data_IF_114819507186
#
_entry.id   IF_114819507186
#
_cell.length_a   1.000
_cell.length_b   1.000
_cell.length_c   1.000
_cell.angle_alpha   90.00
_cell.angle_beta   90.00
_cell.angle_gamma   90.00
#
_symmetry.space_group_name_H-M   'P 1'
#
loop_
_entity.id
_entity.type
_entity.pdbx_description
1 polymer ?
#
# COMPACT_ATOMS: atom_id res chain seq x y z
N UNK A 1 34.86 -24.24 33.93
CA UNK A 1 34.39 -24.42 32.48
C UNK A 1 33.15 -23.52 32.24
N UNK A 2 33.18 -22.31 32.34
CA UNK A 2 31.69 -21.53 32.05
C UNK A 2 31.55 -21.20 30.82
N UNK A 3 30.12 -21.90 30.02
CA UNK A 3 29.81 -21.62 29.40
C UNK A 3 29.64 -20.18 29.18
N UNK A 4 29.69 -19.46 28.32
CA UNK A 4 29.32 -18.19 28.22
C UNK A 4 27.97 -18.33 27.18
N UNK A 5 26.80 -18.33 27.59
CA UNK A 5 25.48 -18.23 27.07
C UNK A 5 25.34 -17.00 26.06
N UNK A 6 26.09 -17.23 24.56
CA UNK A 6 25.66 -16.36 23.90
C UNK A 6 24.68 -15.76 23.75
N UNK A 7 23.97 -14.68 24.48
CA UNK A 7 22.57 -14.18 24.39
C UNK A 7 22.77 -13.26 22.76
N UNK A 8 22.06 -14.23 21.79
CA UNK A 8 22.06 -13.65 20.96
C UNK A 8 21.05 -12.53 20.70
N UNK A 9 21.22 -11.13 20.71
CA UNK A 9 20.99 -9.72 21.17
C UNK A 9 20.28 -9.57 19.77
N UNK A 10 18.67 -9.80 19.97
CA UNK A 10 18.05 -9.37 18.56
C UNK A 10 18.42 -7.91 17.98
N UNK A 11 18.46 -7.90 16.71
CA UNK A 11 19.02 -6.91 15.92
C UNK A 11 18.06 -5.86 16.33
N UNK A 12 18.73 -4.51 16.10
CA UNK A 12 17.09 -3.09 16.85
C UNK A 12 16.82 -2.41 15.29
N UNK A 13 15.30 -2.68 15.23
CA UNK A 13 15.51 -1.75 13.64
C UNK A 13 14.40 -0.98 14.38
N UNK A 14 14.74 0.64 13.50
CA UNK A 14 13.73 1.93 13.66
C UNK A 14 12.76 1.99 12.29
N UNK A 15 11.82 1.37 12.35
CA UNK A 15 11.11 1.66 11.23
C UNK A 15 10.37 3.53 11.32
N UNK A 16 10.65 4.26 10.20
CA UNK A 16 10.38 5.39 9.88
C UNK A 16 8.70 5.54 9.25
N UNK A 17 7.83 6.25 10.20
CA UNK A 17 6.74 6.94 9.11
C UNK A 17 6.53 8.22 9.46
N UNK A 18 6.61 9.21 8.72
CA UNK A 18 6.36 10.55 8.60
C UNK A 18 5.08 11.07 7.91
N UNK A 19 4.49 10.34 7.59
CA UNK A 19 3.09 10.27 6.92
C UNK A 19 2.25 11.22 7.81
N UNK A 20 1.19 12.32 7.01
CA UNK A 20 0.17 13.26 8.11
C UNK A 20 -1.29 12.31 8.11
N UNK A 21 -1.67 10.97 7.22
CA UNK A 21 -2.71 10.74 7.03
C UNK A 21 -2.50 9.28 7.31
N UNK A 22 -3.93 8.32 8.03
CA UNK A 22 -3.55 6.96 7.84
C UNK A 22 -3.93 6.42 6.19
N UNK A 23 -3.42 5.52 6.09
CA UNK A 23 -3.06 4.46 4.91
C UNK A 23 -2.42 3.71 4.42
N UNK A 24 -2.53 3.00 3.22
CA UNK A 24 -1.81 1.65 2.12
C UNK A 24 -0.37 1.41 3.40
N UNK A 25 0.52 2.99 3.67
CA UNK A 25 2.00 2.49 4.63
C UNK A 25 1.67 2.44 5.58
N UNK A 26 0.80 3.02 6.64
CA UNK A 26 0.72 2.55 7.83
C UNK A 26 0.01 1.14 8.29
N UNK A 27 -0.64 0.64 7.55
CA UNK A 27 -1.73 -0.26 7.10
C UNK A 27 -0.68 -1.88 7.23
N UNK A 28 0.30 -1.32 6.02
CA UNK A 28 2.01 -1.86 5.96
C UNK A 28 2.82 -1.99 7.13
N UNK A 29 2.83 -1.23 8.04
CA UNK A 29 3.88 -0.82 8.64
C UNK A 29 2.80 -1.89 10.05
N UNK A 30 2.20 -1.65 10.30
CA UNK A 30 1.17 -2.35 11.39
C UNK A 30 1.38 -4.32 11.25
N UNK A 31 1.40 -4.46 9.56
CA UNK A 31 1.47 -6.20 9.20
C UNK A 31 2.79 -6.15 9.49
N UNK A 32 4.03 -5.02 9.29
CA UNK A 32 5.22 -5.41 9.24
C UNK A 32 5.87 -5.74 10.76
N UNK A 33 4.88 -4.74 11.96
CA UNK A 33 6.22 -4.97 13.17
C UNK A 33 4.99 -6.63 13.58
N UNK A 34 3.65 -6.90 12.93
CA UNK A 34 3.11 -8.23 13.63
C UNK A 34 3.92 -9.46 12.76
N UNK A 35 4.44 -9.32 11.74
CA UNK A 35 5.28 -10.40 11.53
C UNK A 35 6.90 -10.66 11.77
N UNK A 36 7.28 -9.56 12.45
CA UNK A 36 8.61 -9.90 12.78
C UNK A 36 8.82 -9.60 14.06
N UNK A 37 8.11 -9.14 14.96
CA UNK A 37 8.26 -8.76 16.24
C UNK A 37 9.07 -10.01 16.96
N UNK A 38 8.66 -10.94 16.92
CA UNK A 38 9.06 -12.40 17.59
C UNK A 38 10.70 -12.21 16.81
N UNK A 39 11.54 -11.70 16.08
CA UNK A 39 12.65 -11.75 15.37
C UNK A 39 13.85 -10.80 15.62
N UNK A 40 13.18 -9.75 15.87
CA UNK A 40 14.36 -8.14 15.85
C UNK A 40 13.19 -7.37 16.83
N UNK A 41 14.28 -6.53 17.45
CA UNK A 41 13.72 -5.57 18.33
C UNK A 41 13.01 -4.41 17.70
N UNK A 42 11.90 -4.01 17.78
CA UNK A 42 11.28 -3.42 17.01
C UNK A 42 10.72 -1.43 17.66
N UNK A 43 11.47 -0.94 16.71
CA UNK A 43 11.03 0.81 17.32
C UNK A 43 10.59 1.22 16.16
N UNK A 44 9.42 2.02 16.18
CA UNK A 44 8.30 2.82 15.73
C UNK A 44 8.38 4.22 15.63
N UNK A 45 9.17 5.31 15.02
CA UNK A 45 8.67 6.69 14.72
C UNK A 45 7.69 7.12 14.29
N UNK A 46 6.63 7.37 14.88
CA UNK A 46 5.57 8.29 13.80
C UNK A 46 4.93 9.09 14.63
N UNK A 47 4.12 9.92 13.66
CA UNK A 47 3.50 11.47 13.97
C UNK A 47 2.01 11.16 14.29
N UNK A 48 1.62 10.43 13.58
CA UNK A 48 0.17 9.95 13.57
C UNK A 48 0.27 9.14 14.69
N UNK A 49 -1.36 9.79 16.30
CA UNK A 49 -1.84 9.51 17.10
C UNK A 49 -2.05 7.75 16.75
N UNK A 50 -3.43 7.53 15.64
CA UNK A 50 -3.50 6.24 15.45
C UNK A 50 -2.66 5.45 15.02
N UNK A 51 -1.37 5.10 14.49
CA UNK A 51 -0.59 4.66 14.56
C UNK A 51 0.02 4.47 15.88
N UNK A 52 0.21 5.12 16.15
CA UNK A 52 0.77 5.26 18.10
C UNK A 52 -0.08 4.04 18.33
N UNK A 53 -1.58 4.32 18.07
CA UNK A 53 -2.36 3.45 19.09
C UNK A 53 -2.61 2.34 18.75
N UNK A 54 -2.56 1.53 17.41
CA UNK A 54 -2.52 0.25 17.16
C UNK A 54 -1.34 -0.50 17.46
N UNK A 55 -0.42 0.20 17.54
CA UNK A 55 0.73 -0.18 17.82
C UNK A 55 1.12 -0.33 19.18
N UNK A 56 0.61 0.21 20.05
CA UNK A 56 0.36 -0.11 21.15
C UNK A 56 -0.06 -1.14 22.17
N UNK A 57 -0.59 -2.29 21.32
CA UNK A 57 -0.79 -3.43 22.15
C UNK A 57 0.28 -4.50 21.30
N UNK A 58 1.15 -3.94 21.11
CA UNK A 58 2.17 -4.77 20.10
C UNK A 58 3.51 -4.87 20.99
N UNK A 59 4.36 -6.01 20.68
CA UNK A 59 5.78 -5.91 21.33
C UNK A 59 6.84 -5.16 20.41
N UNK A 60 6.54 -3.59 20.41
CA UNK A 60 6.84 -3.09 19.59
C UNK A 60 7.58 -1.48 20.67
N UNK A 61 8.55 -0.64 20.52
CA UNK A 61 8.40 0.44 21.39
C UNK A 61 8.11 1.46 20.19
N UNK A 62 7.19 2.08 20.40
CA UNK A 62 6.36 3.25 20.04
C UNK A 62 7.11 4.74 20.33
N UNK A 63 7.63 5.33 19.27
CA UNK A 63 8.20 6.35 20.12
C UNK A 63 7.71 7.71 19.16
N UNK A 64 6.39 8.50 19.51
CA UNK A 64 5.53 9.40 19.04
C UNK A 64 6.46 10.53 19.07
N UNK A 65 5.96 11.61 17.81
CA UNK A 65 6.46 12.95 17.97
C UNK A 65 5.21 13.53 18.17
N UNK A 66 4.46 14.13 19.12
CA UNK A 66 2.90 14.68 18.84
C UNK A 66 3.50 16.36 18.77
N UNK A 67 4.52 16.99 19.33
CA UNK A 67 4.90 18.18 18.58
C UNK A 67 4.90 18.55 16.81
N UNK A 68 4.99 17.54 16.32
CA UNK A 68 5.41 17.75 14.77
C UNK A 68 4.19 17.85 14.13
N UNK A 69 3.02 17.95 14.50
CA UNK A 69 1.08 17.64 14.02
C UNK A 69 1.22 19.38 13.63
N UNK A 70 0.89 20.15 13.03
CA UNK A 70 0.94 20.98 12.83
C UNK A 70 2.00 22.26 12.82
N UNK A 71 3.29 21.50 12.89
CA UNK A 71 4.26 22.74 12.56
C UNK A 71 4.84 23.04 11.04
N UNK A 72 5.28 24.33 11.27
CA UNK A 72 5.43 23.93 9.69
C UNK A 72 6.73 23.38 9.27
N UNK A 73 6.53 22.49 8.09
CA UNK A 73 7.47 21.55 7.08
C UNK A 73 8.78 21.59 7.52
N UNK A 74 9.59 22.72 7.21
CA UNK A 74 11.00 22.57 7.74
C UNK A 74 11.19 22.90 8.55
N UNK A 75 10.85 23.32 9.50
CA UNK A 75 10.83 23.45 11.19
C UNK A 75 10.47 21.92 11.67
N UNK A 76 9.92 21.22 11.28
CA UNK A 76 9.47 19.46 11.02
C UNK A 76 11.01 18.75 10.82
N UNK A 77 11.15 18.52 9.65
CA UNK A 77 12.62 18.36 8.86
C UNK A 77 13.91 18.66 9.61
N UNK A 78 14.23 19.80 10.28
CA UNK A 78 15.13 20.14 10.82
C UNK A 78 15.04 19.42 12.25
N UNK A 79 13.93 19.49 12.93
CA UNK A 79 14.03 18.61 14.19
C UNK A 79 13.85 17.26 14.32
N UNK A 80 13.56 16.59 13.42
CA UNK A 80 13.49 15.03 12.74
C UNK A 80 14.93 14.69 12.33
N UNK A 81 15.66 15.72 11.90
CA UNK A 81 17.25 15.19 11.33
C UNK A 81 18.30 15.61 12.73
N UNK A 82 17.69 16.15 13.71
CA UNK A 82 18.54 15.83 15.59
C UNK A 82 18.16 15.32 15.92
N UNK A 83 16.70 14.99 15.99
CA UNK A 83 16.36 13.51 17.03
C UNK A 83 16.32 12.09 16.48
N UNK A 84 16.26 12.00 15.38
CA UNK A 84 16.68 10.44 14.85
C UNK A 84 18.05 10.36 15.00
N UNK A 85 19.05 10.87 15.12
CA UNK A 85 20.59 10.26 15.26
C UNK A 85 20.99 9.91 16.89
N UNK A 86 19.93 10.88 17.68
CA UNK A 86 20.12 10.71 19.23
C UNK A 86 19.34 9.45 19.66
N UNK A 87 18.15 9.38 18.51
CA UNK A 87 17.60 7.68 19.16
C UNK A 87 18.46 6.79 18.46
N UNK A 88 19.06 6.85 17.68
CA UNK A 88 19.75 6.24 16.66
C UNK A 88 20.73 5.52 18.16
N UNK A 89 21.68 6.68 18.54
CA UNK A 89 22.62 6.41 19.56
C UNK A 89 21.76 5.94 20.81
N UNK A 90 20.61 6.09 21.46
CA UNK A 90 20.05 6.09 22.47
C UNK A 90 19.68 4.79 22.76
N UNK A 91 18.93 4.07 21.56
CA UNK A 91 18.53 3.03 21.49
C UNK A 91 19.35 1.66 20.99
N UNK A 92 20.22 2.27 20.27
CA UNK A 92 21.44 1.58 19.83
C UNK A 92 20.74 0.75 18.77
N UNK A 93 20.26 1.32 17.95
CA UNK A 93 19.80 1.06 16.47
C UNK A 93 20.48 0.55 15.54
N UNK A 94 20.16 -0.44 14.86
CA UNK A 94 21.25 -1.27 14.10
C UNK A 94 20.96 -1.19 12.63
N UNK A 95 19.60 -0.65 12.46
CA UNK A 95 18.90 -0.66 10.77
C UNK A 95 17.77 0.45 11.04
N UNK A 96 17.90 1.15 9.83
CA UNK A 96 16.88 2.47 9.73
C UNK A 96 15.79 1.77 8.76
N UNK A 97 14.84 1.38 8.50
CA UNK A 97 13.71 1.70 7.52
C UNK A 97 12.38 2.88 7.42
N UNK A 98 12.93 3.44 5.91
CA UNK A 98 12.57 4.51 5.94
C UNK A 98 10.96 3.86 4.71
N UNK A 99 9.81 4.65 4.73
CA UNK A 99 8.52 4.20 4.36
C UNK A 99 8.13 5.83 3.54
N UNK A 100 8.18 6.71 3.80
CA UNK A 100 8.09 8.04 3.22
C UNK A 100 9.38 8.57 2.12
N UNK A 101 8.83 9.05 1.12
CA UNK A 101 9.96 9.74 0.28
C UNK A 101 10.27 10.99 1.10
N UNK A 102 9.92 12.09 1.78
CA UNK A 102 10.53 13.28 2.46
C UNK A 102 11.65 12.74 3.71
N UNK A 103 11.25 11.26 3.88
CA UNK A 103 12.07 10.58 5.03
C UNK A 103 13.08 10.13 4.60
N UNK A 104 13.49 9.93 3.14
CA UNK A 104 14.69 9.40 2.74
C UNK A 104 15.82 10.33 2.87
N UNK A 105 15.47 11.41 3.44
CA UNK A 105 16.58 12.75 4.06
C UNK A 105 17.28 12.31 5.09
N UNK A 106 16.47 10.97 6.22
CA UNK A 106 16.78 10.64 6.88
C UNK A 106 17.96 9.37 6.54
N UNK A 107 18.02 8.94 5.93
CA UNK A 107 18.93 7.99 5.30
C UNK A 107 20.48 9.01 5.35
N UNK A 108 21.39 9.96 5.43
CA UNK A 108 22.01 10.77 5.35
C UNK A 108 22.45 10.92 7.29
N UNK A 109 22.08 11.00 7.94
CA UNK A 109 22.56 10.97 9.53
C UNK A 109 22.47 9.69 9.70
N UNK A 110 21.79 8.65 9.31
CA UNK A 110 21.88 6.98 9.88
C UNK A 110 23.01 6.69 9.23
N UNK A 111 23.87 7.33 7.79
CA UNK A 111 25.16 6.48 7.18
C UNK A 111 25.81 7.06 7.89
N UNK A 112 26.09 8.35 8.52
CA UNK A 112 27.24 9.14 9.01
C UNK A 112 27.38 8.08 10.31
N UNK A 113 25.97 7.42 10.95
CA UNK A 113 26.66 7.02 12.24
C UNK A 113 26.50 5.07 11.90
N UNK A 114 26.77 5.04 10.40
CA UNK A 114 26.87 3.55 10.35
C UNK A 114 26.02 2.60 10.12
N UNK A 115 24.92 2.96 10.64
CA UNK A 115 23.53 2.20 10.37
C UNK A 115 23.40 2.02 8.82
N UNK A 116 23.10 0.71 8.77
CA UNK A 116 22.09 -0.16 8.04
C UNK A 116 20.61 0.72 7.57
N UNK A 117 20.91 1.20 6.32
CA UNK A 117 19.13 2.13 5.64
C UNK A 117 18.68 1.18 4.80
N UNK A 118 17.60 1.16 5.04
CA UNK A 118 16.83 0.41 3.94
C UNK A 118 15.79 1.25 4.30
N UNK A 119 15.37 1.36 2.23
CA UNK A 119 14.17 2.67 1.87
C UNK A 119 13.07 1.46 1.05
N UNK A 120 11.83 1.36 1.36
CA UNK A 120 11.14 1.20 1.11
C UNK A 120 10.13 1.76 0.06
N UNK A 121 9.73 1.37 -1.06
CA UNK A 121 9.22 1.80 -2.45
C UNK A 121 7.66 1.50 -2.41
N UNK A 122 7.12 2.06 -1.85
CA UNK A 122 5.30 1.46 -2.15
C UNK A 122 4.90 2.22 -3.31
N UNK A 123 5.38 2.79 -4.01
CA UNK A 123 4.67 3.41 -5.56
C UNK A 123 5.75 3.38 -6.34
N UNK A 124 5.65 3.82 -7.37
CA UNK A 124 6.15 4.33 -8.95
C UNK A 124 6.57 5.83 -8.76
N UNK A 125 7.77 6.46 -9.36
CA UNK A 125 7.95 7.98 -8.68
C UNK A 125 7.24 8.95 -9.65
N UNK A 126 6.80 8.34 -10.78
CA UNK A 126 5.20 9.23 -11.59
C UNK A 126 4.04 9.53 -10.46
N UNK A 127 4.22 8.79 -9.50
CA UNK A 127 2.76 9.19 -8.65
C UNK A 127 3.10 10.24 -7.64
N UNK A 128 4.36 10.75 -7.70
CA UNK A 128 4.91 12.26 -7.27
C UNK A 128 4.35 13.31 -7.94
N UNK A 129 4.55 12.86 -9.46
CA UNK A 129 4.10 14.09 -10.39
C UNK A 129 2.64 14.64 -10.88
N UNK A 130 1.81 13.60 -10.08
CA UNK A 130 0.54 13.73 -10.29
C UNK A 130 0.10 14.40 -8.95
N UNK A 131 0.56 14.23 -8.00
CA UNK A 131 0.44 15.61 -6.65
C UNK A 131 0.79 16.74 -7.52
N UNK A 132 -0.02 17.94 -7.84
CA UNK A 132 -0.08 19.45 -8.28
C UNK A 132 0.48 20.28 -7.09
N UNK A 133 1.79 20.14 -6.90
CA UNK A 133 2.32 21.15 -6.44
C UNK A 133 3.58 21.97 -7.29
N UNK A 134 3.69 22.74 -7.75
CA UNK A 134 4.73 23.74 -8.35
C UNK A 134 5.41 25.02 -7.51
N UNK A 135 5.26 24.45 -6.26
CA UNK A 135 6.27 25.01 -5.49
C UNK A 135 8.02 25.08 -5.49
N UNK A 136 8.41 25.90 -5.96
CA UNK A 136 9.99 25.65 -5.96
C UNK A 136 10.94 24.88 -4.96
N UNK A 137 9.96 24.99 -3.48
CA UNK A 137 10.65 24.48 -2.23
C UNK A 137 10.48 23.22 -2.28
N UNK A 138 8.99 22.68 -2.83
CA UNK A 138 8.86 21.31 -2.87
C UNK A 138 9.50 20.34 -3.53
N UNK A 139 10.25 21.19 -5.14
CA UNK A 139 11.45 20.38 -6.02
C UNK A 139 12.79 20.40 -5.42
N UNK A 140 13.45 21.26 -4.53
CA UNK A 140 14.20 21.04 -3.88
C UNK A 140 14.09 19.91 -3.30
N UNK A 141 13.18 19.90 -2.06
CA UNK A 141 12.92 18.90 -1.57
C UNK A 141 13.30 17.40 -2.14
N UNK A 142 12.66 17.48 -3.33
CA UNK A 142 12.54 15.90 -4.03
C UNK A 142 13.55 15.37 -4.82
N UNK A 143 14.23 16.79 -5.54
CA UNK A 143 15.86 16.61 -5.77
C UNK A 143 16.49 16.00 -4.58
N UNK A 144 16.31 16.65 -3.39
CA UNK A 144 17.42 16.05 -2.28
C UNK A 144 16.73 14.79 -1.12
N UNK A 145 15.49 14.61 -1.44
CA UNK A 145 15.14 12.77 -1.53
C UNK A 145 15.66 12.14 -2.53
N UNK A 146 15.49 12.37 -3.37
CA UNK A 146 16.08 10.93 -4.75
C UNK A 146 17.59 11.15 -4.55
N UNK A 147 18.49 12.41 -3.96
CA UNK A 147 19.54 12.09 -4.09
C UNK A 147 20.42 11.10 -2.97
N UNK A 148 19.29 11.72 -1.73
CA UNK A 148 19.66 10.77 -0.48
C UNK A 148 19.54 9.30 -0.59
N UNK A 149 18.52 8.46 -1.20
CA UNK A 149 18.50 7.56 -1.56
C UNK A 149 19.28 6.94 -2.06
N UNK A 150 20.19 7.23 -3.01
CA UNK A 150 21.79 7.28 -3.80
C UNK A 150 22.50 6.67 -2.33
N UNK A 151 22.51 7.04 -1.15
CA UNK A 151 23.11 6.41 -0.01
C UNK A 151 22.56 5.19 0.65
N UNK A 152 21.35 5.17 0.55
CA UNK A 152 20.72 3.50 0.66
C UNK A 152 21.32 2.89 1.08
N UNK A 153 21.60 1.33 2.41
CA UNK A 153 21.86 0.36 2.01
C UNK A 153 21.02 -0.77 1.10
N UNK A 154 20.04 -0.41 1.09
CA UNK A 154 19.26 -1.24 0.62
C UNK A 154 17.78 -0.65 -0.04
N UNK A 155 17.66 -0.98 -1.08
CA UNK A 155 16.27 -0.55 -1.74
C UNK A 155 15.22 -1.50 -1.96
N UNK A 156 13.91 -1.88 -0.99
CA UNK A 156 13.11 -2.66 -0.94
C UNK A 156 11.76 -1.97 -2.56
N UNK A 157 11.46 -2.72 -3.24
CA UNK A 157 10.18 -2.24 -3.85
C UNK A 157 9.25 -3.43 -3.95
N UNK A 158 7.84 -2.87 -3.41
CA UNK A 158 6.41 -3.39 -3.27
C UNK A 158 5.87 -4.31 -4.30
N UNK A 159 6.77 -4.19 -5.87
CA UNK A 159 6.33 -4.94 -6.86
C UNK A 159 7.38 -4.80 -7.84
N UNK A 160 7.83 -5.72 -9.04
CA UNK A 160 8.51 -5.77 -10.05
C UNK A 160 8.24 -4.58 -10.95
N UNK A 161 6.60 -4.33 -10.96
CA UNK A 161 6.28 -2.69 -11.73
C UNK A 161 7.42 -1.40 -10.89
N UNK A 162 6.57 -1.30 -9.73
CA UNK A 162 7.84 -0.36 -8.85
C UNK A 162 9.45 -0.21 -8.88
N UNK A 163 9.79 -1.68 -9.12
CA UNK A 163 11.09 -2.30 -9.28
C UNK A 163 11.57 -1.34 -10.57
N UNK A 164 10.85 -1.83 -11.74
CA UNK A 164 11.27 -1.03 -13.17
C UNK A 164 11.23 0.15 -13.07
N UNK A 165 10.25 1.05 -12.25
CA UNK A 165 10.54 2.44 -12.61
C UNK A 165 11.10 2.87 -11.41
N UNK A 166 11.70 2.19 -10.44
CA UNK A 166 13.25 3.00 -9.80
C UNK A 166 14.35 2.72 -10.57
N UNK A 167 14.65 1.80 -10.88
CA UNK A 167 16.02 1.05 -11.90
C UNK A 167 16.42 2.28 -12.25
N UNK A 168 16.02 3.06 -13.45
CA UNK A 168 16.45 4.25 -14.13
C UNK A 168 16.90 5.56 -13.41
N UNK A 169 16.54 5.44 -12.48
CA UNK A 169 15.62 6.82 -11.12
C UNK A 169 17.40 6.39 -10.06
N UNK A 170 17.35 5.42 -9.76
CA UNK A 170 18.33 5.01 -8.44
C UNK A 170 19.07 4.08 -8.81
N UNK A 171 20.68 4.43 -9.22
CA UNK A 171 21.63 3.51 -9.35
C UNK A 171 22.12 2.99 -8.40
N UNK A 172 21.07 2.18 -6.81
CA UNK A 172 21.17 1.35 -6.44
C UNK A 172 21.64 0.21 -6.55
N UNK A 173 23.14 0.02 -5.59
CA UNK A 173 23.50 -1.55 -6.12
C UNK A 173 22.79 -2.75 -5.12
N UNK A 174 21.55 -2.17 -4.37
CA UNK A 174 21.09 -3.65 -3.90
C UNK A 174 19.27 -3.16 -3.98
N UNK A 175 18.59 -4.12 -4.50
CA UNK A 175 17.69 -3.59 -4.21
C UNK A 175 16.85 -5.65 -4.19
N UNK A 176 15.39 -4.99 -3.59
CA UNK A 176 14.52 -6.76 -3.56
C UNK A 176 13.11 -6.05 -3.44
N UNK A 177 12.68 -6.90 -4.29
CA UNK A 177 11.06 -7.11 -4.25
C UNK A 177 10.76 -7.58 -3.56
N UNK A 178 9.85 -6.97 -2.93
CA UNK A 178 9.18 -7.56 -1.61
C UNK A 178 7.60 -7.15 -1.43
N UNK A 179 7.13 -7.89 -1.97
CA UNK A 179 5.55 -7.24 -2.20
C UNK A 179 4.25 -7.00 -0.78
N UNK A 180 4.04 -6.46 -1.10
CA UNK A 180 3.17 -6.25 0.68
C UNK A 180 1.85 -7.64 0.42
N UNK A 181 1.63 -7.72 1.37
CA UNK A 181 0.86 -9.00 1.53
C UNK A 181 -0.54 -8.75 2.55
N UNK A 182 -1.27 -10.07 2.60
CA UNK A 182 -2.40 -10.22 3.38
C UNK A 182 -2.05 -11.02 4.58
N UNK A 183 -2.00 -10.77 6.06
CA UNK A 183 -1.60 -11.19 7.10
C UNK A 183 -2.77 -12.49 7.16
N UNK A 184 -2.18 -13.84 7.79
CA UNK A 184 -3.28 -14.49 8.43
C UNK A 184 -3.94 -15.65 6.82
N UNK A 185 -4.90 -16.43 7.31
CA UNK A 185 -5.46 -16.96 6.18
C UNK A 185 -6.97 -16.84 5.82
N UNK A 186 -7.65 -16.13 4.75
CA UNK A 186 -8.62 -16.04 4.67
C UNK A 186 -9.22 -16.89 4.06
N UNK A 187 -10.05 -17.58 4.46
CA UNK A 187 -11.05 -18.75 3.94
C UNK A 187 -11.67 -18.56 2.79
N UNK A 188 -11.49 -19.29 1.75
CA UNK A 188 -12.21 -19.39 0.09
C UNK A 188 -13.79 -19.04 0.39
N UNK A 189 -13.99 -18.08 0.17
CA UNK A 189 -15.69 -17.79 -0.34
C UNK A 189 -16.02 -17.59 -1.73
N UNK A 190 -16.73 -18.99 -1.89
CA UNK A 190 -16.73 -19.22 -3.50
C UNK A 190 -18.58 -17.99 -3.47
N UNK A 191 -18.21 -17.38 -4.90
CA UNK A 191 -19.04 -16.25 -5.32
C UNK A 191 -20.43 -17.12 -5.58
N UNK A 192 -21.39 -16.17 -5.29
CA UNK A 192 -22.63 -16.57 -5.56
C UNK A 192 -23.07 -17.41 -7.22
N UNK A 193 -23.40 -17.98 -7.32
CA UNK A 193 -23.94 -18.78 -8.60
C UNK A 193 -24.94 -18.06 -9.02
N UNK A 194 -25.81 -17.43 -8.34
CA UNK A 194 -27.07 -16.56 -8.63
C UNK A 194 -26.50 -15.12 -8.21
N UNK A 195 -26.65 -13.98 -8.65
CA UNK A 195 -26.24 -12.80 -8.07
C UNK A 195 -27.54 -12.07 -7.82
N UNK A 196 -27.73 -11.51 -6.61
CA UNK A 196 -28.83 -10.45 -6.63
C UNK A 196 -29.95 -9.57 -7.95
N UNK A 197 -30.94 -9.16 -7.62
CA UNK A 197 -31.75 -8.51 -8.55
C UNK A 197 -30.49 -7.06 -9.08
N UNK A 198 -29.48 -6.75 -8.28
CA UNK A 198 -28.62 -5.92 -8.49
C UNK A 198 -27.80 -6.41 -7.84
N UNK A 199 -26.93 -6.60 -9.04
CA UNK A 199 -25.16 -6.83 -8.45
C UNK A 199 -24.56 -5.69 -7.76
N UNK A 200 -23.58 -6.20 -6.54
CA UNK A 200 -23.28 -5.36 -6.11
C UNK A 200 -21.70 -5.02 -6.27
N UNK A 201 -21.39 -3.92 -6.74
CA UNK A 201 -19.66 -3.34 -7.05
C UNK A 201 -19.24 -3.12 -5.85
N UNK A 202 -18.19 -3.60 -5.57
CA UNK A 202 -17.46 -2.24 -4.86
C UNK A 202 -15.85 -1.87 -5.17
N UNK A 203 -15.82 -0.88 -5.22
CA UNK A 203 -14.34 0.07 -5.29
C UNK A 203 -13.83 0.37 -3.34
N UNK A 204 -12.77 0.55 -3.52
CA UNK A 204 -12.22 0.59 -1.91
C UNK A 204 -10.74 1.45 -2.35
N UNK A 205 -10.70 2.67 -2.72
CA UNK A 205 -9.47 3.63 -2.86
C UNK A 205 -9.26 5.14 -2.18
N UNK A 206 -8.36 5.76 -2.17
CA UNK A 206 -8.31 7.25 -2.13
C UNK A 206 -9.05 7.81 -3.40
N UNK A 207 -9.83 8.55 -2.86
CA UNK A 207 -10.81 9.46 -4.20
C UNK A 207 -9.74 10.63 -4.46
N UNK A 208 -9.01 9.99 -5.26
CA UNK A 208 -7.54 10.95 -6.48
C UNK A 208 -8.06 10.67 -7.87
N UNK A 209 -7.63 11.58 -8.98
CA UNK A 209 -7.91 11.06 -10.26
C UNK A 209 -7.33 10.25 -10.33
N UNK A 210 -5.81 10.01 -10.76
CA UNK A 210 -5.74 8.99 -11.16
C UNK A 210 -5.74 7.18 -10.97
N UNK A 211 -7.01 7.75 -9.50
CA UNK A 211 -7.63 6.24 -9.25
C UNK A 211 -9.04 5.85 -10.53
N UNK A 212 -9.44 6.90 -11.22
CA UNK A 212 -10.17 6.53 -12.15
C UNK A 212 -11.61 6.36 -11.78
N UNK A 213 -12.00 6.76 -10.63
CA UNK A 213 -13.29 6.13 -10.23
C UNK A 213 -14.68 7.08 -10.97
N UNK A 214 -14.39 7.84 -11.72
CA UNK A 214 -15.07 8.36 -12.87
C UNK A 214 -15.62 7.69 -14.25
N UNK A 215 -14.52 6.28 -14.12
CA UNK A 215 -14.33 5.92 -15.39
C UNK A 215 -15.75 4.35 -14.76
N UNK A 216 -16.26 3.81 -12.93
CA UNK A 216 -16.73 3.21 -12.55
C UNK A 216 -17.98 3.95 -12.24
N UNK A 217 -18.15 5.50 -12.24
CA UNK A 217 -19.56 5.97 -11.98
C UNK A 217 -20.04 6.34 -13.41
N UNK A 218 -19.39 6.13 -14.78
CA UNK A 218 -19.61 6.33 -16.01
C UNK A 218 -20.33 4.74 -16.49
N UNK A 219 -19.90 3.95 -16.21
CA UNK A 219 -20.31 1.95 -15.80
C UNK A 219 -21.25 1.92 -15.19
N UNK A 220 -21.34 2.08 -13.76
CA UNK A 220 -22.71 2.26 -13.54
C UNK A 220 -24.13 3.19 -14.31
N UNK A 221 -23.75 4.45 -14.72
CA UNK A 221 -24.84 5.21 -15.67
C UNK A 221 -25.18 4.03 -16.33
N UNK A 222 -24.05 3.41 -17.63
CA UNK A 222 -24.87 2.34 -18.36
C UNK A 222 -25.32 1.09 -17.98
N UNK A 223 -25.01 0.60 -16.42
CA UNK A 223 -25.48 -0.73 -16.01
C UNK A 223 -26.37 -0.59 -14.88
N UNK A 224 -27.71 0.27 -14.86
CA UNK A 224 -28.73 0.19 -13.75
C UNK A 224 -28.73 -0.96 -13.16
N UNK A 225 -28.77 -2.52 -13.62
CA UNK A 225 -28.64 -4.07 -12.70
C UNK A 225 -27.50 -3.72 -12.07
N UNK A 226 -26.68 -2.72 -11.57
CA UNK A 226 -25.80 -2.68 -10.82
C UNK A 226 -25.81 -1.91 -9.51
N UNK A 227 -25.08 -2.68 -8.53
CA UNK A 227 -25.28 -1.30 -7.15
C UNK A 227 -24.24 -0.61 -6.63
N UNK A 228 -23.43 0.14 -7.13
CA UNK A 228 -21.60 0.18 -6.93
C UNK A 228 -22.01 0.92 -5.68
N UNK A 229 -20.81 0.36 -4.53
CA UNK A 229 -20.24 1.35 -3.13
C UNK A 229 -18.94 1.54 -3.72
N UNK A 230 -18.57 3.04 -3.34
CA UNK A 230 -17.19 3.54 -3.61
C UNK A 230 -16.85 3.87 -1.89
N UNK A 231 -15.73 3.10 -1.65
CA UNK A 231 -15.61 3.29 -0.05
C UNK A 231 -13.84 3.86 0.36
N UNK A 232 -13.88 4.95 0.39
CA UNK A 232 -12.50 5.92 0.66
C UNK A 232 -12.91 7.32 0.79
N UNK A 233 -11.72 7.87 0.92
CA UNK A 233 -12.19 9.76 0.88
C UNK A 233 -10.85 9.73 0.12
N UNK A 234 -10.57 11.44 -0.44
CA UNK A 234 -9.46 11.86 -1.17
C UNK A 234 -9.96 13.56 -1.47
N UNK A 235 -8.80 14.19 -2.48
CA UNK A 235 -8.76 14.93 -2.88
C UNK A 235 -10.52 15.96 -3.78
N UNK A 236 -10.62 14.58 -4.62
CA UNK A 236 -11.55 14.67 -5.37
C UNK A 236 -12.88 14.18 -5.16
N UNK A 237 -13.25 13.84 -4.05
CA UNK A 237 -14.71 13.52 -3.55
C UNK A 237 -15.41 14.24 -4.17
N UNK A 238 -14.99 15.69 -3.56
CA UNK A 238 -16.78 16.70 -3.89
C UNK A 238 -16.76 16.29 -5.78
N UNK A 239 -15.95 16.64 -6.40
CA UNK A 239 -16.10 16.58 -8.06
C UNK A 239 -16.65 14.96 -8.07
N UNK A 240 -16.55 14.00 -7.95
CA UNK A 240 -17.03 12.90 -7.96
C UNK A 240 -18.60 12.73 -7.68
N UNK A 241 -18.61 13.48 -6.45
CA UNK A 241 -20.17 12.96 -6.02
C UNK A 241 -20.66 13.47 -6.93
N UNK A 242 -20.72 15.07 -7.48
CA UNK A 242 -20.80 16.18 -8.34
C UNK A 242 -21.29 15.05 -9.90
N UNK A 243 -20.07 14.62 -10.07
CA UNK A 243 -20.09 13.34 -11.21
C UNK A 243 -20.80 12.89 -11.54
N UNK A 244 -21.49 12.24 -10.24
CA UNK A 244 -22.28 11.25 -9.89
C UNK A 244 -23.68 11.60 -10.05
N UNK A 245 -23.95 12.68 -9.70
CA UNK A 245 -25.20 13.57 -9.70
C UNK A 245 -26.09 13.18 -11.07
N UNK A 246 -27.46 12.23 -10.64
CA UNK A 246 -28.17 11.71 -11.60
C UNK A 246 -27.77 10.47 -11.74
N UNK A 247 -27.28 9.63 -10.76
CA UNK A 247 -26.67 8.37 -11.11
C UNK A 247 -27.01 7.68 -9.67
N UNK A 248 -28.46 7.07 -10.01
CA UNK A 248 -28.97 6.22 -8.43
C UNK A 248 -28.58 5.55 -7.97
N UNK A 249 -27.57 4.68 -8.66
CA UNK A 249 -27.14 3.09 -8.51
C UNK A 249 -25.40 3.55 -8.13
N UNK A 250 -24.57 4.52 -7.49
CA UNK A 250 -23.77 4.77 -7.21
C UNK A 250 -23.45 5.04 -5.30
N UNK A 251 -23.22 4.49 -4.72
CA UNK A 251 -23.12 5.30 -3.17
C UNK A 251 -21.40 5.44 -2.76
N UNK A 252 -21.32 6.54 -2.43
CA UNK A 252 -20.56 6.74 -1.25
C UNK A 252 -20.19 7.07 0.12
N UNK A 253 -19.92 5.76 0.50
CA UNK A 253 -19.95 5.05 1.62
C UNK A 253 -18.47 6.17 2.65
N UNK A 254 -17.60 7.15 2.09
CA UNK A 254 -16.95 7.23 3.08
C UNK A 254 -15.62 6.56 2.86
N UNK A 255 -14.87 7.44 4.23
CA UNK A 255 -13.76 6.47 4.51
C UNK A 255 -13.90 5.39 5.53
N UNK A 256 -13.57 3.84 5.54
CA UNK A 256 -13.70 2.91 6.54
C UNK A 256 -12.38 2.59 6.96
N UNK A 257 -12.60 2.05 8.04
CA UNK A 257 -11.14 1.68 8.27
C UNK A 257 -11.22 0.14 8.24
N UNK A 258 -12.14 -0.92 8.59
CA UNK A 258 -12.16 -2.07 8.19
C UNK A 258 -13.15 -2.24 6.70
N UNK A 259 -13.00 -2.92 6.30
CA UNK A 259 -13.05 -3.43 4.73
C UNK A 259 -14.20 -4.50 4.60
N UNK A 260 -13.66 -5.53 5.91
CA UNK A 260 -14.62 -6.76 6.04
C UNK A 260 -15.86 -7.37 5.62
N UNK A 261 -17.09 -6.19 5.88
CA UNK A 261 -18.39 -6.59 5.97
C UNK A 261 -18.69 -5.93 4.60
N UNK A 262 -17.79 -4.86 3.77
CA UNK A 262 -18.00 -4.61 2.54
C UNK A 262 -17.25 -5.69 1.27
N UNK A 263 -16.03 -6.44 1.72
CA UNK A 263 -15.61 -7.41 1.08
C UNK A 263 -16.90 -8.54 1.00
N UNK A 264 -17.30 -9.31 2.17
CA UNK A 264 -18.45 -10.55 2.73
C UNK A 264 -19.75 -9.90 2.08
N UNK A 265 -20.18 -8.80 1.42
CA UNK A 265 -21.05 -7.49 0.91
C UNK A 265 -21.15 -7.81 -0.35
N UNK A 266 -19.92 -7.49 -1.13
CA UNK A 266 -19.96 -7.43 -2.75
C UNK A 266 -19.84 -8.76 -3.35
N UNK A 267 -20.72 -8.78 -5.01
CA UNK A 267 -20.40 -9.36 -5.70
C UNK A 267 -19.36 -9.27 -6.71
N UNK A 268 -18.76 -8.04 -6.72
CA UNK A 268 -17.54 -7.76 -7.74
C UNK A 268 -16.98 -6.43 -7.41
N UNK A 269 -15.65 -7.05 -7.52
CA UNK A 269 -14.52 -6.47 -6.90
C UNK A 269 -14.05 -5.21 -7.84
N UNK A 270 -14.29 -3.75 -8.49
CA UNK A 270 -13.50 -3.17 -9.05
C UNK A 270 -12.50 -2.21 -8.86
N UNK A 271 -11.27 -2.24 -9.53
CA UNK A 271 -10.14 -0.84 -9.32
C UNK A 271 -9.82 -0.43 -10.80
N UNK A 272 -10.13 0.77 -11.00
CA UNK A 272 -9.91 1.40 -11.96
C UNK A 272 -9.32 2.53 -12.74
N UNK A 273 -8.01 1.83 -11.66
CA UNK A 273 -7.00 2.97 -11.70
C UNK A 273 -6.06 3.28 -13.21
N UNK A 274 -6.28 4.72 -13.31
CA UNK A 274 -5.64 5.24 -14.43
C UNK A 274 -3.94 5.44 -14.48
N UNK A 275 -3.40 5.63 -13.55
CA UNK A 275 -2.09 6.08 -13.07
C UNK A 275 -1.18 4.76 -12.29
N UNK A 276 -0.02 5.11 -12.34
CA UNK A 276 0.57 3.98 -12.22
C UNK A 276 0.33 3.74 -10.24
N UNK A 277 0.39 2.75 -9.95
CA UNK A 277 0.04 2.03 -8.46
C UNK A 277 1.43 1.25 -8.14
N UNK A 278 1.49 1.37 -6.78
CA UNK A 278 2.70 0.42 -5.96
C UNK A 278 2.11 -1.18 -6.18
N UNK A 279 1.27 -1.07 -5.21
CA UNK A 279 0.99 -2.84 -5.01
C UNK A 279 -0.31 -2.39 -3.92
N UNK A 280 -1.26 -2.17 -4.93
CA UNK A 280 -3.01 -2.32 -3.64
C UNK A 280 -3.83 -3.01 -2.87
N UNK A 281 -3.42 -2.82 -1.55
CA UNK A 281 -3.52 -3.66 -0.17
C UNK A 281 -5.14 -3.98 -0.79
N UNK A 282 -5.68 -3.08 -1.09
CA UNK A 282 -7.06 -3.08 -0.98
C UNK A 282 -7.60 -4.45 -2.19
N UNK A 283 -7.01 -4.14 -3.50
CA UNK A 283 -6.77 -5.77 -4.32
C UNK A 283 -6.37 -6.85 -4.09
N UNK A 284 -5.63 -6.37 -2.89
CA UNK A 284 -5.10 -7.97 -2.14
C UNK A 284 -6.03 -8.56 -1.58
N UNK A 285 -6.73 -7.69 -0.67
CA UNK A 285 -7.90 -7.88 0.01
C UNK A 285 -8.71 -8.81 -0.74
N UNK A 286 -9.53 -7.95 -1.46
CA UNK A 286 -10.48 -8.23 -2.47
C UNK A 286 -10.26 -9.93 -3.26
N UNK A 287 -9.08 -10.12 -3.77
CA UNK A 287 -8.69 -11.26 -3.75
C UNK A 287 -8.71 -12.02 -2.69
N UNK A 288 -8.30 -11.84 -1.54
CA UNK A 288 -8.27 -13.26 -0.40
C UNK A 288 -9.33 -13.70 -0.38
N UNK A 289 -10.48 -12.46 -0.33
CA UNK A 289 -11.64 -13.33 0.07
C UNK A 289 -12.36 -13.80 -1.20
N UNK A 290 -11.83 -13.78 -2.04
CA UNK A 290 -12.21 -14.72 -3.11
C UNK A 290 -13.36 -13.77 -3.73
N UNK A 291 -13.64 -12.51 -3.77
CA UNK A 291 -14.13 -11.72 -5.16
C UNK A 291 -13.51 -11.98 -6.72
N UNK A 292 -14.32 -12.43 -7.46
CA UNK A 292 -14.06 -11.77 -8.58
C UNK A 292 -13.84 -10.29 -8.72
N UNK A 293 -12.37 -10.04 -9.62
CA UNK A 293 -12.20 -8.73 -9.47
C UNK A 293 -11.72 -8.00 -10.98
N UNK A 294 -11.97 -6.95 -11.16
CA UNK A 294 -11.89 -6.49 -12.13
C UNK A 294 -10.96 -5.30 -12.31
N UNK A 295 -9.99 -4.98 -13.36
CA UNK A 295 -8.71 -3.95 -12.64
C UNK A 295 -8.52 -3.67 -14.14
N UNK A 296 -8.00 -2.09 -14.30
CA UNK A 296 -7.60 -1.95 -15.66
C UNK A 296 -5.93 -2.83 -15.77
N UNK A 297 -5.34 -2.40 -16.62
CA UNK A 297 -4.18 -3.25 -17.26
C UNK A 297 -3.28 -2.72 -17.03
N UNK A 298 -3.11 -2.29 -16.04
CA UNK A 298 -1.47 -1.21 -15.79
C UNK A 298 -1.18 -3.14 -14.92
N UNK A 299 0.59 -2.25 -15.14
CA UNK A 299 1.79 -3.45 -15.10
C UNK A 299 1.39 -4.25 -13.50
N UNK A 300 1.10 -3.31 -12.88
CA UNK A 300 1.09 -3.84 -11.59
C UNK A 300 -0.06 -5.16 -11.32
N UNK A 301 -0.98 -4.54 -11.96
CA UNK A 301 -2.44 -5.29 -11.63
C UNK A 301 -2.46 -6.74 -12.70
N UNK A 302 -1.92 -6.84 -13.93
CA UNK A 302 -1.20 -7.81 -14.60
C UNK A 302 -0.14 -8.55 -13.51
N UNK A 303 0.73 -7.85 -12.66
CA UNK A 303 1.77 -8.62 -11.72
C UNK A 303 0.94 -9.01 -11.12
N UNK A 304 0.10 -8.76 -9.60
CA UNK A 304 -0.93 -9.26 -8.72
C UNK A 304 -1.70 -10.50 -9.08
N UNK A 305 -2.49 -10.63 -10.61
CA UNK A 305 -2.72 -10.98 -11.71
C UNK A 305 -2.68 -12.59 -12.14
N UNK A 306 -1.26 -12.55 -12.33
CA UNK A 306 -0.64 -13.65 -13.03
C UNK A 306 -0.86 -13.57 -14.29
N UNK A 307 -0.94 -12.55 -15.30
CA UNK A 307 -1.32 -12.14 -16.31
C UNK A 307 -3.04 -12.28 -16.79
N UNK A 308 -3.66 -11.47 -16.18
CA UNK A 308 -5.08 -11.58 -16.22
C UNK A 308 -5.25 -13.17 -15.82
N UNK A 309 -4.65 -13.76 -14.69
CA UNK A 309 -5.64 -15.04 -14.61
C UNK A 309 -6.97 -15.16 -13.22
N UNK A 310 -6.42 -14.52 -12.74
CA UNK A 310 -6.90 -14.08 -10.90
C UNK A 310 -7.49 -13.07 -11.30
N UNK A 311 -7.76 -11.95 -12.75
CA UNK A 311 -8.92 -11.48 -12.39
C UNK A 311 -9.43 -10.67 -14.19
N UNK A 312 -10.47 -9.92 -14.20
CA UNK A 312 -10.63 -9.59 -15.69
C UNK A 312 -9.67 -8.65 -15.59
N UNK A 313 -8.90 -8.32 -16.73
CA UNK A 313 -7.97 -6.99 -17.21
C UNK A 313 -8.78 -6.19 -18.12
N UNK A 314 -8.98 -4.80 -17.99
CA UNK A 314 -9.53 -3.97 -18.64
C UNK A 314 -9.05 -2.67 -19.10
N UNK A 315 -8.98 -2.60 -20.86
CA UNK A 315 -7.99 -1.65 -21.26
C UNK A 315 -8.03 -0.12 -19.92
N UNK A 316 -7.02 0.27 -19.63
CA UNK A 316 -6.83 1.55 -19.08
C UNK A 316 -7.64 2.19 -19.66
N UNK A 317 -8.20 3.15 -19.07
CA UNK A 317 -8.77 4.86 -19.43
C UNK A 317 -10.27 4.61 -20.45
N UNK A 318 -10.31 3.18 -20.75
CA UNK A 318 -11.55 2.41 -21.83
C UNK A 318 -12.71 2.15 -20.34
N UNK A 319 -14.05 3.09 -20.58
CA UNK A 319 -15.44 3.12 -20.30
C UNK A 319 -15.76 1.80 -20.88
N UNK A 320 -15.88 1.47 -22.13
CA UNK A 320 -16.30 0.35 -22.75
C UNK A 320 -15.51 -0.91 -22.34
N UNK A 321 -14.49 -0.95 -22.25
CA UNK A 321 -13.82 -2.15 -21.99
C UNK A 321 -13.80 -2.58 -20.28
N UNK A 322 -13.91 -1.52 -19.51
CA UNK A 322 -14.89 -1.56 -18.15
C UNK A 322 -15.96 -2.47 -18.32
N UNK A 323 -16.81 -1.52 -19.06
CA UNK A 323 -18.49 -1.99 -18.79
C UNK A 323 -18.92 -3.51 -19.57
N UNK A 324 -17.74 -3.75 -20.57
CA UNK A 324 -17.63 -5.52 -21.11
C UNK A 324 -17.08 -6.13 -19.96
N UNK A 325 -16.12 -5.84 -19.04
CA UNK A 325 -15.66 -6.58 -17.97
C UNK A 325 -16.76 -6.70 -17.08
N UNK A 326 -17.62 -5.86 -16.59
CA UNK A 326 -18.87 -6.07 -16.11
C UNK A 326 -19.87 -6.84 -16.30
N UNK A 327 -20.12 -6.52 -17.81
CA UNK A 327 -21.29 -7.32 -18.20
C UNK A 327 -21.01 -8.68 -18.45
N UNK A 328 -19.57 -9.59 -18.68
CA UNK A 328 -18.99 -10.59 -18.52
C UNK A 328 -18.90 -11.81 -17.15
N UNK A 329 -18.91 -10.95 -16.47
CA UNK A 329 -18.72 -11.58 -15.22
C UNK A 329 -20.37 -11.19 -14.57
N UNK A 330 -21.14 -10.18 -15.01
CA UNK A 330 -22.93 -10.53 -14.70
C UNK A 330 -23.00 -11.76 -14.99
N UNK A 331 -22.85 -12.06 -16.50
CA UNK A 331 -23.73 -13.24 -17.47
C UNK A 331 -23.16 -14.75 -16.90
N UNK A 332 -22.27 -14.78 -16.14
CA UNK A 332 -21.46 -15.91 -16.30
C UNK A 332 -21.07 -16.12 -14.71
N UNK A 333 -21.74 -16.88 -13.92
CA UNK A 333 -21.08 -17.56 -12.88
C UNK A 333 -19.69 -18.48 -12.38
N UNK A 334 -19.40 -19.28 -13.72
CA UNK A 334 -18.63 -19.93 -13.98
C UNK A 334 -17.02 -19.03 -13.86
N UNK A 335 -17.55 -17.74 -14.92
CA UNK A 335 -16.23 -16.87 -15.29
C UNK A 335 -15.88 -16.11 -13.36
N UNK A 336 -17.05 -15.62 -12.98
CA UNK A 336 -16.49 -15.25 -11.85
C UNK A 336 -16.21 -16.42 -10.58
N UNK A 337 -16.18 -17.62 -10.35
CA UNK A 337 -15.73 -18.39 -9.99
C UNK A 337 -14.26 -19.07 -10.20
N UNK A 338 -14.06 -19.22 -11.76
CA UNK A 338 -13.01 -19.13 -11.90
C UNK A 338 -11.63 -17.89 -11.70
N UNK A 339 -12.54 -16.62 -11.85
CA UNK A 339 -11.35 -15.84 -11.40
C UNK A 339 -11.35 -15.55 -9.86
N UNK A 340 -12.12 -15.78 -8.72
CA UNK A 340 -12.47 -16.17 -7.63
C UNK A 340 -11.27 -16.83 -7.36
N UNK A 341 -11.50 -17.78 -7.35
CA UNK A 341 -10.10 -19.23 -7.01
C UNK A 341 -8.97 -18.81 -7.46
N UNK A 342 -8.99 -18.79 -8.62
CA UNK A 342 -7.85 -18.20 -9.01
C UNK A 342 -6.79 -16.99 -8.30
N UNK A 343 -7.70 -15.95 -8.11
CA UNK A 343 -7.04 -14.60 -7.23
C UNK A 343 -7.19 -15.18 -5.94
N UNK A 344 -7.89 -16.45 -5.06
CA UNK A 344 -7.80 -16.38 -3.88
C UNK A 344 -6.01 -17.48 -4.01
N UNK A 345 -6.21 -18.03 -4.51
CA UNK A 345 -5.10 -19.12 -4.83
C UNK A 345 -3.04 -18.27 -5.15
N UNK A 346 -3.93 -17.36 -5.48
CA UNK A 346 -2.47 -16.64 -6.27
C UNK A 346 -2.37 -15.49 -4.47
N UNK A 347 -3.06 -15.10 -4.36
CA UNK A 347 -3.38 -14.41 -2.36
C UNK A 347 -2.20 -15.50 -1.80
N UNK A 348 -2.95 -16.31 -1.15
CA UNK A 348 -2.63 -17.69 -0.74
C UNK A 348 -1.51 -18.24 -1.01
N UNK A 349 -1.09 -17.98 -2.12
CA UNK A 349 0.58 -18.72 -2.39
C UNK A 349 1.70 -17.95 -2.37
N UNK A 350 1.72 -16.53 -2.78
CA UNK A 350 2.28 -15.55 -3.41
C UNK A 350 2.38 -14.69 -2.27
N UNK A 351 1.38 -13.78 -1.92
CA UNK A 351 1.30 -12.81 -1.15
C UNK A 351 1.17 -12.91 0.47
N UNK A 352 1.40 -13.66 1.30
CA UNK A 352 1.40 -14.03 2.38
C UNK A 352 2.75 -13.93 3.57
N UNK A 353 2.20 -13.91 5.14
CA UNK A 353 3.18 -13.96 5.71
C UNK A 353 4.83 -14.95 5.72
N UNK A 354 4.20 -15.50 5.37
CA UNK A 354 5.48 -16.76 5.30
C UNK A 354 6.69 -16.63 3.46
N UNK A 355 5.93 -16.34 2.71
CA UNK A 355 6.21 -15.46 1.53
C UNK A 355 7.29 -14.27 1.53
N UNK A 356 7.19 -13.32 2.67
CA UNK A 356 7.63 -12.20 2.89
C UNK A 356 8.42 -12.32 3.83
N UNK A 357 8.40 -12.85 4.80
CA UNK A 357 8.96 -12.96 6.31
C UNK A 357 10.49 -13.30 6.39
N UNK A 358 11.04 -14.29 5.68
CA UNK A 358 12.54 -14.51 5.42
C UNK A 358 13.29 -13.56 4.88
N UNK A 359 12.75 -12.73 3.56
CA UNK A 359 12.99 -11.83 2.96
C UNK A 359 13.34 -10.68 3.94
N UNK A 360 12.08 -9.91 4.19
CA UNK A 360 12.37 -8.84 5.20
C UNK A 360 13.58 -8.71 6.16
N UNK A 361 13.61 -10.55 6.90
CA UNK A 361 14.38 -10.79 7.77
C UNK A 361 15.92 -10.72 6.88
N UNK A 362 16.58 -11.43 5.90
CA UNK A 362 17.68 -11.04 4.86
C UNK A 362 18.02 -9.46 4.96
N UNK A 363 17.04 -8.84 4.31
CA UNK A 363 17.09 -7.27 4.54
C UNK A 363 17.53 -6.16 5.40
N UNK A 364 16.55 -6.61 6.82
CA UNK A 364 16.49 -5.82 8.06
C UNK A 364 18.14 -6.18 8.64
N UNK A 365 18.34 -7.43 8.29
CA UNK A 365 19.09 -8.08 9.60
C UNK A 365 20.64 -8.46 8.95
N UNK A 366 21.12 -8.10 7.66
CA UNK A 366 22.30 -8.43 7.11
C UNK A 366 23.13 -7.43 6.22
#
# INVERSE_FOLDING_TARGET
>A
MLQAETTDTKRRVLLIDLGPQFGGIETYLVSLTDLLASDVDLYVLCVLPELSTRLAERDVTVIRLPVFCGMFKPLRLLATLTVVPLLLLLYRIHTVQLNGFLDSILIFPARLLRRSTVYTRHGPFEIELYSWVRQPLKLLGRKMARWSVRFTTHVVCVSHAVAESVRPVLPVTRYSVIANWISGQTPFRPPLSELRPRARVLCASRLEHYKGIHLLIEAARRLPEVEVTIVGDGSDRAELESFASGVPNVLFAGFHRDLEEFYESADIFVMPSLGPEGLPMTSLEAMAHGLPCIFSDLPVHSEITDHGKGAYLFQTGDVESLVAGLRALLASPEKRYAYAAEAHRIVASRYNDRSVRDAYLRVLTG
#
